data_IF_235443745768
#
_entry.id   IF_235443745768
#
_cell.length_a   1.000
_cell.length_b   1.000
_cell.length_c   1.000
_cell.angle_alpha   90.00
_cell.angle_beta   90.00
_cell.angle_gamma   90.00
#
_symmetry.space_group_name_H-M   'P 1'
#
loop_
_entity.id
_entity.type
_entity.pdbx_description
1 polymer ?
#
# COMPACT_ATOMS: atom_id res chain seq x y z
N UNK A 1 30.96 23.89 3.67
CA UNK A 1 30.21 22.74 2.53
C UNK A 1 28.70 22.73 3.16
N UNK A 2 27.78 23.46 2.69
CA UNK A 2 26.61 23.25 3.74
C UNK A 2 25.72 21.81 3.48
N UNK A 3 25.51 21.07 4.13
CA UNK A 3 25.30 19.33 3.56
C UNK A 3 23.73 19.40 3.92
N UNK A 4 23.41 19.43 2.95
CA UNK A 4 21.94 19.34 2.49
C UNK A 4 21.42 18.17 3.46
N UNK A 5 20.54 18.04 4.44
CA UNK A 5 20.18 17.10 5.08
C UNK A 5 18.42 16.69 4.34
N UNK A 6 18.47 15.71 3.84
CA UNK A 6 17.24 15.17 3.50
C UNK A 6 16.43 14.87 4.54
N UNK A 7 14.90 14.62 4.51
CA UNK A 7 13.93 14.30 5.45
C UNK A 7 13.01 13.44 4.74
N UNK A 8 12.81 12.42 5.33
CA UNK A 8 11.47 11.46 5.24
C UNK A 8 10.31 12.33 5.12
N UNK A 9 9.41 12.53 4.29
CA UNK A 9 8.34 13.32 3.91
C UNK A 9 7.05 12.58 4.90
N UNK A 10 6.93 11.64 5.33
CA UNK A 10 6.37 10.83 5.86
C UNK A 10 6.41 11.05 7.63
N UNK A 11 7.40 10.68 8.24
CA UNK A 11 8.11 10.34 9.61
C UNK A 11 8.73 11.73 9.77
N UNK A 12 9.52 12.01 8.73
CA UNK A 12 10.36 13.33 9.41
C UNK A 12 11.57 12.96 9.61
N UNK A 13 12.57 11.66 9.59
CA UNK A 13 13.60 11.37 9.94
C UNK A 13 14.38 11.43 8.90
N UNK A 14 15.51 11.77 9.33
CA UNK A 14 17.14 12.31 8.18
C UNK A 14 17.71 11.27 8.02
N UNK A 15 18.13 11.47 6.53
CA UNK A 15 19.04 10.37 6.03
C UNK A 15 19.99 9.84 6.75
N UNK A 16 20.42 10.07 8.20
CA UNK A 16 21.25 9.08 9.03
C UNK A 16 20.60 8.48 10.12
N UNK A 17 19.39 8.49 10.48
CA UNK A 17 18.46 7.79 11.22
C UNK A 17 17.90 6.40 10.21
N UNK A 18 17.65 6.94 8.57
CA UNK A 18 17.01 6.01 8.22
C UNK A 18 18.08 4.52 7.68
N UNK A 19 17.90 3.73 7.46
CA UNK A 19 18.77 2.70 7.02
C UNK A 19 18.59 2.80 5.34
N UNK A 20 17.86 3.49 5.01
CA UNK A 20 17.43 3.31 3.29
C UNK A 20 16.85 4.31 3.10
N UNK A 21 16.96 5.31 2.78
CA UNK A 21 16.49 6.70 2.02
C UNK A 21 15.98 6.24 0.53
N UNK A 22 14.88 6.26 0.16
CA UNK A 22 14.53 6.45 -1.49
C UNK A 22 14.54 7.95 -1.98
N UNK A 23 14.52 8.42 -2.63
CA UNK A 23 15.28 9.96 -3.35
C UNK A 23 14.76 9.87 -4.35
N UNK A 24 13.01 11.00 -4.68
CA UNK A 24 12.62 11.22 -5.72
C UNK A 24 13.09 12.98 -6.22
N UNK A 25 12.54 13.03 -7.15
CA UNK A 25 12.71 14.35 -7.69
C UNK A 25 11.87 15.64 -6.34
N UNK A 26 11.33 15.59 -5.80
CA UNK A 26 10.51 16.15 -4.89
C UNK A 26 10.20 16.01 -3.70
N UNK A 27 10.37 14.20 -3.71
CA UNK A 27 9.58 13.60 -2.40
C UNK A 27 11.06 12.70 -1.84
N UNK A 28 10.59 12.40 -0.62
CA UNK A 28 11.96 11.60 0.16
C UNK A 28 10.87 10.40 1.11
N UNK A 29 11.68 9.10 1.29
CA UNK A 29 10.67 8.43 1.59
C UNK A 29 11.89 7.51 2.42
N UNK A 30 11.65 6.89 3.31
CA UNK A 30 12.42 6.07 4.47
C UNK A 30 11.91 4.54 4.23
N UNK A 31 13.12 3.38 4.66
CA UNK A 31 12.66 2.13 4.50
C UNK A 31 11.39 1.69 5.34
N UNK A 32 11.35 2.60 6.46
CA UNK A 32 10.30 1.96 7.29
C UNK A 32 8.89 2.85 7.08
N UNK A 33 8.62 3.85 6.15
CA UNK A 33 7.57 4.39 5.94
C UNK A 33 7.27 3.77 4.64
N UNK A 34 8.39 3.09 4.04
CA UNK A 34 7.74 2.19 2.59
C UNK A 34 7.02 0.45 3.15
N UNK A 35 6.91 0.28 4.26
CA UNK A 35 7.16 -1.26 5.02
C UNK A 35 5.70 -1.01 5.30
N UNK A 36 5.29 0.37 6.06
CA UNK A 36 3.80 0.60 6.46
C UNK A 36 2.99 0.87 5.25
N UNK A 37 3.71 1.50 4.67
CA UNK A 37 2.99 2.32 2.83
C UNK A 37 2.53 0.54 2.31
N UNK A 38 3.52 0.23 2.54
CA UNK A 38 3.26 -1.50 1.31
C UNK A 38 2.30 -2.50 2.24
N UNK A 39 2.12 -2.44 3.45
CA UNK A 39 1.05 -3.33 4.56
C UNK A 39 0.12 -2.39 4.26
N UNK A 40 -0.38 -1.28 4.49
CA UNK A 40 -1.87 -0.50 4.37
C UNK A 40 -2.35 -0.96 3.06
N UNK A 41 -1.57 -0.32 1.72
CA UNK A 41 -1.88 -1.13 0.73
C UNK A 41 -2.50 -2.21 0.67
N UNK A 42 -1.55 -3.55 0.69
CA UNK A 42 -1.66 -5.06 0.62
C UNK A 42 -3.77 -5.16 1.48
N UNK A 43 -3.51 -4.73 2.70
CA UNK A 43 -4.43 -4.75 2.99
C UNK A 43 -5.97 -4.62 2.71
N UNK A 44 -5.83 -2.98 1.90
CA UNK A 44 -6.99 -2.14 1.29
C UNK A 44 -7.25 -3.49 -0.24
N UNK A 45 -6.24 -3.84 -0.85
CA UNK A 45 -6.58 -5.16 -1.90
C UNK A 45 -6.74 -6.51 -1.90
N UNK A 46 -6.39 -6.89 -0.55
CA UNK A 46 -7.19 -7.77 0.00
C UNK A 46 -8.33 -7.73 0.56
N UNK A 47 -9.09 -6.66 1.31
CA UNK A 47 -9.99 -6.47 1.63
C UNK A 47 -11.23 -5.83 0.09
N UNK A 48 -10.60 -5.56 -0.65
CA UNK A 48 -11.45 -4.88 -1.89
C UNK A 48 -11.85 -6.54 -2.94
N UNK A 49 -10.77 -7.36 -2.59
CA UNK A 49 -10.64 -8.55 -3.43
C UNK A 49 -12.23 -9.55 -2.67
N UNK A 50 -12.59 -9.33 -1.16
CA UNK A 50 -13.12 -9.94 -0.53
C UNK A 50 -14.53 -8.96 -1.28
N UNK A 51 -14.64 -8.02 -0.98
CA UNK A 51 -15.84 -7.53 -2.06
C UNK A 51 -16.19 -7.58 -3.42
N UNK A 52 -15.15 -7.75 -3.94
CA UNK A 52 -15.42 -7.56 -5.53
C UNK A 52 -15.75 -9.89 -5.90
N UNK A 53 -15.66 -10.62 -4.96
CA UNK A 53 -15.86 -12.05 -4.92
C UNK A 53 -17.82 -12.43 -4.37
N UNK A 54 -17.11 -11.22 -2.96
CA UNK A 54 -19.17 -11.08 -2.68
C UNK A 54 -20.00 -10.36 -3.97
N UNK A 55 -19.55 -9.80 -4.69
CA UNK A 55 -20.54 -9.35 -6.17
C UNK A 55 -20.44 -10.46 -7.25
N UNK A 56 -19.69 -11.72 -6.66
CA UNK A 56 -20.23 -12.67 -7.72
C UNK A 56 -21.27 -13.42 -7.42
N UNK A 57 -22.48 -12.78 -7.42
CA UNK A 57 -23.74 -13.49 -7.47
C UNK A 57 -24.17 -15.00 -7.32
N UNK A 58 -24.40 -15.45 -6.43
CA UNK A 58 -24.79 -16.67 -5.95
C UNK A 58 -26.72 -16.82 -6.16
N UNK A 59 -27.04 -15.70 -6.97
CA UNK A 59 -28.36 -16.10 -7.31
C UNK A 59 -28.98 -16.42 -8.49
N UNK A 60 -27.86 -16.54 -9.57
CA UNK A 60 -27.96 -17.62 -10.65
C UNK A 60 -27.17 -18.71 -10.58
N UNK A 61 -28.00 -19.82 -10.07
CA UNK A 61 -27.55 -21.04 -10.48
C UNK A 61 -28.91 -21.35 -11.59
N UNK A 62 -29.01 -21.10 -13.28
CA UNK A 62 -29.83 -22.33 -13.82
C UNK A 62 -29.95 -23.57 -13.96
N UNK A 63 -30.99 -23.86 -14.04
CA UNK A 63 -30.67 -25.62 -14.20
C UNK A 63 -30.64 -26.38 -13.15
N UNK A 64 -31.55 -25.90 -12.09
CA UNK A 64 -32.68 -27.71 -11.94
C UNK A 64 -34.16 -27.36 -11.63
N UNK A 65 -35.02 -26.76 -12.91
CA UNK A 65 -35.96 -27.32 -13.00
C UNK A 65 -36.36 -28.24 -13.75
N UNK A 66 -36.31 -29.43 -12.95
CA UNK A 66 -37.36 -30.66 -13.37
C UNK A 66 -38.62 -30.80 -12.58
N UNK A 67 -39.44 -31.10 -13.26
CA UNK A 67 -40.60 -31.59 -12.99
C UNK A 67 -41.22 -31.73 -11.81
#
# INVERSE_FOLDING_TARGET
>A
MAKTLFYCNFCGKSQHEAEVMVAGPLVYICDECVDIAVQIVADKRATDKMMAEAKRCTFCTPERVHA
#
